data_IF_492986856283
#
_entry.id   IF_492986856283
#
_cell.length_a   1.000
_cell.length_b   1.000
_cell.length_c   1.000
_cell.angle_alpha   90.00
_cell.angle_beta   90.00
_cell.angle_gamma   90.00
#
_symmetry.space_group_name_H-M   'P 1'
#
loop_
_entity.id
_entity.type
_entity.pdbx_description
1 polymer ?
#
# COMPACT_ATOMS: atom_id res chain seq x y z
N UNK A 1 -24.96 17.74 -0.02
CA UNK A 1 -23.69 17.87 -0.29
C UNK A 1 -22.88 18.01 1.15
N UNK A 2 -21.84 17.23 1.01
CA UNK A 2 -20.76 17.39 1.18
C UNK A 2 -19.96 18.33 2.07
N UNK A 3 -20.81 19.17 2.88
CA UNK A 3 -20.54 20.21 3.82
C UNK A 3 -19.51 20.00 5.07
N UNK A 4 -19.69 18.94 5.98
CA UNK A 4 -18.86 18.29 7.05
C UNK A 4 -17.45 18.10 6.66
N UNK A 5 -17.05 17.30 5.34
CA UNK A 5 -16.05 16.46 4.95
C UNK A 5 -14.41 17.15 4.55
N UNK A 6 -14.98 18.70 4.01
CA UNK A 6 -13.47 19.28 3.64
C UNK A 6 -13.46 20.69 4.73
N UNK A 7 -14.86 20.93 5.60
CA UNK A 7 -14.45 22.08 6.31
C UNK A 7 -13.51 21.96 7.50
N UNK A 8 -12.92 20.81 8.02
CA UNK A 8 -11.86 20.42 8.78
C UNK A 8 -10.75 21.21 8.01
N UNK A 9 -10.24 21.30 6.96
CA UNK A 9 -9.00 21.89 6.13
C UNK A 9 -8.94 23.16 6.76
N UNK A 10 -10.23 24.11 6.61
CA UNK A 10 -9.81 25.57 7.12
C UNK A 10 -9.17 25.03 8.59
N UNK A 11 -9.72 24.29 9.86
CA UNK A 11 -9.49 24.17 11.38
C UNK A 11 -8.07 23.43 11.17
N UNK A 12 -7.69 22.64 10.40
CA UNK A 12 -6.21 22.64 10.51
C UNK A 12 -5.13 22.54 9.49
N UNK A 13 -5.50 24.02 9.09
CA UNK A 13 -4.74 24.75 8.31
C UNK A 13 -4.22 24.68 7.21
N UNK A 14 -4.80 23.02 6.27
CA UNK A 14 -4.79 22.82 5.26
C UNK A 14 -5.30 23.43 4.12
N UNK A 15 -4.49 24.56 4.07
CA UNK A 15 -5.58 25.46 2.91
C UNK A 15 -4.81 25.52 1.70
N UNK A 16 -5.15 26.10 0.47
CA UNK A 16 -7.33 26.65 0.14
C UNK A 16 -7.60 25.17 -0.26
N UNK A 17 -8.88 24.90 -0.11
CA UNK A 17 -9.93 24.09 -0.37
C UNK A 17 -10.04 24.21 -2.06
N UNK A 18 -9.50 23.21 -2.70
CA UNK A 18 -9.19 22.93 -3.95
C UNK A 18 -10.34 22.31 -4.82
N UNK A 19 -11.27 21.99 -4.24
CA UNK A 19 -12.58 21.55 -4.55
C UNK A 19 -12.50 19.85 -5.56
N UNK A 20 -13.07 19.79 -6.68
CA UNK A 20 -12.96 17.85 -7.16
C UNK A 20 -10.88 18.45 -7.93
N UNK A 21 -10.37 17.51 -7.72
CA UNK A 21 -9.21 17.43 -8.51
C UNK A 21 -8.21 16.33 -8.55
N UNK A 22 -7.99 15.49 -9.58
CA UNK A 22 -7.00 14.45 -9.74
C UNK A 22 -5.51 14.97 -9.54
N UNK A 23 -5.61 16.09 -9.27
CA UNK A 23 -3.64 16.49 -9.14
C UNK A 23 -3.57 16.25 -7.63
N UNK A 24 -2.31 16.34 -7.66
CA UNK A 24 -1.97 15.88 -6.06
C UNK A 24 -1.40 17.61 -6.31
N UNK A 25 -1.92 18.35 -5.27
CA UNK A 25 -1.52 19.81 -4.63
C UNK A 25 -2.05 19.98 -2.64
N UNK A 26 -1.18 21.29 -2.98
CA UNK A 26 -1.20 21.58 -1.51
C UNK A 26 -2.85 21.80 -1.00
N UNK A 27 -2.99 21.95 0.17
CA UNK A 27 -4.88 22.30 0.50
C UNK A 27 -5.22 20.78 0.33
N UNK A 28 -6.58 21.19 0.68
CA UNK A 28 -7.75 20.10 0.82
C UNK A 28 -8.41 19.90 -0.80
N UNK A 29 -8.38 18.58 -1.22
CA UNK A 29 -9.27 18.63 -1.83
C UNK A 29 -10.43 17.23 -1.93
N UNK A 30 -11.33 17.49 -2.94
CA UNK A 30 -11.91 16.04 -3.58
C UNK A 30 -11.23 14.86 -4.36
N UNK A 31 -10.44 14.02 -4.06
CA UNK A 31 -10.03 13.12 -5.19
C UNK A 31 -10.86 12.08 -6.04
N UNK A 32 -10.69 11.56 -7.41
CA UNK A 32 -11.64 10.52 -8.06
C UNK A 32 -11.97 9.59 -7.17
N UNK A 33 -12.56 8.52 -7.75
CA UNK A 33 -12.99 7.56 -6.92
C UNK A 33 -13.18 6.37 -8.16
N UNK A 34 -12.79 4.98 -7.79
CA UNK A 34 -13.17 3.92 -8.61
C UNK A 34 -14.44 3.32 -8.66
N UNK A 35 -14.90 4.14 -7.91
CA UNK A 35 -16.80 4.06 -7.52
C UNK A 35 -17.14 4.57 -8.96
N UNK A 36 -18.44 3.60 -9.42
CA UNK A 36 -19.20 4.48 -10.32
C UNK A 36 -20.63 5.02 -9.23
N UNK A 37 -21.28 5.70 -10.15
CA UNK A 37 -22.32 6.43 -9.36
C UNK A 37 -23.50 5.07 -8.22
N UNK A 38 -23.61 4.13 -9.28
CA UNK A 38 -24.49 3.11 -8.70
C UNK A 38 -23.87 2.07 -7.24
N UNK A 39 -22.70 2.68 -7.23
CA UNK A 39 -21.34 2.30 -6.13
C UNK A 39 -20.69 0.89 -6.28
N UNK A 40 -20.89 0.60 -7.96
CA UNK A 40 -19.80 -0.45 -8.17
C UNK A 40 -18.41 0.24 -8.33
N UNK A 41 -17.32 -0.71 -7.90
CA UNK A 41 -15.92 -0.95 -7.63
C UNK A 41 -15.56 -1.07 -9.57
N UNK A 42 -14.71 -0.31 -9.64
CA UNK A 42 -14.30 -0.31 -11.31
C UNK A 42 -12.50 -0.91 -10.95
N UNK A 43 -11.99 -2.07 -11.53
CA UNK A 43 -10.50 -2.24 -11.39
C UNK A 43 -9.60 -2.12 -12.20
N UNK A 44 -8.52 -2.43 -11.85
CA UNK A 44 -7.43 -2.62 -13.40
C UNK A 44 -7.99 -3.91 -14.15
N UNK A 45 -8.72 -4.68 -13.64
CA UNK A 45 -8.62 -6.08 -14.41
C UNK A 45 -10.06 -5.57 -15.91
N UNK A 46 -10.60 -4.71 -15.34
CA UNK A 46 -11.63 -3.56 -16.30
C UNK A 46 -10.91 -3.28 -17.50
N UNK A 47 -9.53 -3.08 -17.60
CA UNK A 47 -9.10 -2.43 -18.78
C UNK A 47 -8.72 -3.49 -19.70
N UNK A 48 -8.73 -5.16 -19.23
CA UNK A 48 -8.43 -6.08 -20.13
C UNK A 48 -9.63 -6.11 -21.30
N UNK A 49 -10.66 -5.43 -21.05
CA UNK A 49 -11.95 -4.96 -22.10
C UNK A 49 -11.06 -4.25 -23.15
N UNK A 50 -10.12 -3.33 -23.12
CA UNK A 50 -9.56 -3.07 -24.65
C UNK A 50 -8.78 -3.92 -25.25
N UNK A 51 -7.96 -5.42 -24.53
CA UNK A 51 -7.15 -6.18 -25.15
C UNK A 51 -7.59 -6.86 -26.39
N UNK A 52 -6.73 -7.21 -27.41
CA UNK A 52 -7.44 -7.92 -28.13
C UNK A 52 -7.55 -9.59 -27.91
N UNK A 53 -8.41 -9.95 -27.60
CA UNK A 53 -8.93 -11.47 -26.84
C UNK A 53 -7.80 -12.32 -27.97
N UNK A 54 -7.53 -11.94 -29.29
CA UNK A 54 -6.66 -12.98 -30.19
C UNK A 54 -5.35 -13.27 -29.78
N UNK A 55 -5.03 -11.95 -29.05
CA UNK A 55 -3.37 -12.11 -28.58
C UNK A 55 -3.23 -12.31 -27.06
N UNK A 56 -3.82 -12.14 -26.77
CA UNK A 56 -4.14 -12.63 -24.68
C UNK A 56 -4.62 -13.71 -24.28
N UNK A 57 -4.13 -14.23 -23.46
CA UNK A 57 -4.27 -15.45 -22.52
C UNK A 57 -4.34 -14.86 -20.84
N UNK A 58 -5.26 -15.37 -20.14
CA UNK A 58 -5.58 -14.97 -19.04
C UNK A 58 -5.07 -16.20 -17.75
N UNK A 59 -4.32 -16.65 -17.84
CA UNK A 59 -4.26 -17.54 -16.44
C UNK A 59 -4.73 -17.39 -15.13
N UNK A 60 -6.12 -17.47 -14.66
CA UNK A 60 -6.68 -17.00 -13.17
C UNK A 60 -5.91 -18.85 -12.53
N UNK A 61 -5.74 -18.46 -10.93
CA UNK A 61 -5.67 -18.98 -10.24
C UNK A 61 -4.28 -20.15 -10.21
N UNK A 62 -3.17 -19.47 -11.50
CA UNK A 62 -1.70 -19.66 -12.02
C UNK A 62 -0.91 -18.64 -11.04
N UNK A 63 -0.42 -19.38 -9.72
CA UNK A 63 0.77 -18.86 -9.20
C UNK A 63 2.24 -18.94 -9.80
N UNK A 64 2.90 -17.90 -9.72
CA UNK A 64 3.63 -17.85 -10.36
C UNK A 64 4.97 -18.22 -9.29
N UNK A 65 6.17 -19.43 -9.45
CA UNK A 65 6.71 -20.40 -9.07
C UNK A 65 7.83 -19.79 -9.07
N UNK A 66 8.79 -19.71 -10.37
CA UNK A 66 10.18 -19.94 -10.93
C UNK A 66 9.74 -18.91 -11.97
N UNK A 67 11.15 -18.24 -12.35
CA UNK A 67 11.78 -17.48 -13.86
C UNK A 67 12.78 -18.33 -14.12
N UNK A 68 12.30 -19.01 -15.47
CA UNK A 68 13.32 -20.06 -16.00
C UNK A 68 14.62 -19.11 -16.93
N UNK A 69 16.10 -19.27 -16.88
CA UNK A 69 17.27 -18.50 -17.69
C UNK A 69 17.67 -19.63 -18.44
N UNK A 70 18.77 -19.12 -19.11
CA UNK A 70 19.63 -19.83 -20.32
C UNK A 70 20.94 -18.96 -20.15
N UNK A 71 21.82 -19.27 -20.58
CA UNK A 71 23.49 -18.74 -21.21
C UNK A 71 23.80 -19.21 -22.11
N UNK A 72 22.97 -19.61 -22.78
CA UNK A 72 23.17 -20.34 -24.46
C UNK A 72 22.90 -18.97 -24.86
N UNK A 73 23.99 -19.19 -25.79
CA UNK A 73 24.47 -18.13 -26.68
C UNK A 73 24.39 -16.57 -26.09
N UNK A 74 24.52 -16.29 -24.68
CA UNK A 74 25.12 -15.06 -23.96
C UNK A 74 25.58 -15.16 -23.09
N UNK A 75 26.69 -13.72 -22.90
CA UNK A 75 27.50 -14.27 -21.59
C UNK A 75 26.49 -13.48 -20.83
N UNK A 76 24.97 -13.33 -20.48
CA UNK A 76 24.57 -12.73 -19.38
C UNK A 76 23.71 -14.05 -19.13
N UNK A 77 23.07 -14.05 -18.32
CA UNK A 77 21.60 -14.79 -18.02
C UNK A 77 20.20 -14.31 -19.08
N UNK A 78 19.39 -14.72 -19.79
CA UNK A 78 18.44 -14.30 -20.42
C UNK A 78 17.40 -15.15 -19.85
N UNK A 79 16.27 -14.10 -19.53
CA UNK A 79 14.86 -15.18 -19.22
C UNK A 79 14.62 -15.72 -20.24
N UNK A 80 13.72 -16.65 -19.77
CA UNK A 80 13.65 -17.76 -21.31
C UNK A 80 12.00 -18.57 -20.78
N UNK A 81 11.39 -17.65 -19.50
CA UNK A 81 9.97 -18.84 -19.07
C UNK A 81 9.87 -18.41 -17.86
N UNK A 82 8.79 -18.90 -17.41
CA UNK A 82 8.34 -19.00 -16.19
C UNK A 82 7.23 -20.10 -15.72
N UNK A 83 7.98 -20.83 -14.62
CA UNK A 83 6.91 -22.55 -14.04
C UNK A 83 5.76 -21.43 -13.60
N UNK A 84 5.01 -21.77 -13.34
CA UNK A 84 3.80 -21.86 -12.67
C UNK A 84 2.79 -23.30 -11.95
N UNK A 85 1.87 -23.21 -11.07
CA UNK A 85 0.64 -23.91 -10.77
C UNK A 85 -0.56 -23.26 -10.76
N UNK A 86 -1.05 -24.50 -11.49
CA UNK A 86 -2.79 -24.28 -11.36
C UNK A 86 -4.00 -24.86 -10.46
N UNK A 87 -4.88 -24.13 -10.14
CA UNK A 87 -5.67 -24.29 -8.63
C UNK A 87 -5.78 -26.05 -8.71
N UNK A 88 -5.23 -27.19 -9.29
CA UNK A 88 -5.34 -28.14 -9.24
C UNK A 88 -4.01 -28.54 -8.89
N UNK A 89 -2.72 -27.85 -8.25
CA UNK A 89 -1.72 -27.89 -8.10
C UNK A 89 -0.49 -28.35 -9.20
N UNK A 90 -1.14 -28.64 -10.19
CA UNK A 90 -0.14 -28.85 -11.51
C UNK A 90 0.87 -27.85 -11.89
N UNK A 91 2.14 -28.76 -12.07
CA UNK A 91 3.32 -27.39 -12.41
C UNK A 91 2.62 -27.69 -14.33
N UNK A 92 3.10 -26.21 -14.75
CA UNK A 92 2.93 -25.74 -16.01
C UNK A 92 4.68 -24.82 -16.42
N UNK A 93 4.68 -24.65 -17.44
CA UNK A 93 5.92 -23.84 -18.22
C UNK A 93 5.50 -23.10 -19.43
N UNK A 94 5.65 -22.08 -18.80
CA UNK A 94 5.30 -20.74 -20.64
C UNK A 94 6.54 -20.52 -20.69
N UNK A 95 6.96 -20.36 -22.05
CA UNK A 95 8.65 -20.87 -22.43
C UNK A 95 8.00 -19.43 -23.46
N UNK A 96 9.26 -18.42 -23.41
CA UNK A 96 9.49 -17.65 -24.94
C UNK A 96 9.67 -18.54 -26.32
N UNK A 97 8.67 -17.37 -27.23
CA UNK A 97 8.76 -18.30 -28.40
C UNK A 97 10.40 -17.65 -28.88
N UNK A 98 10.45 -18.94 -29.36
CA UNK A 98 12.27 -18.94 -29.75
C UNK A 98 12.49 -18.12 -30.85
N UNK A 99 11.43 -17.56 -31.77
CA UNK A 99 11.92 -17.22 -33.23
C UNK A 99 11.75 -15.64 -33.02
N UNK A 100 11.18 -15.20 -32.00
CA UNK A 100 11.12 -13.56 -32.29
C UNK A 100 12.48 -13.16 -30.21
N UNK A 101 13.10 -12.58 -30.85
CA UNK A 101 14.54 -12.11 -30.08
C UNK A 101 14.29 -11.07 -28.87
N UNK A 102 13.24 -9.85 -29.52
CA UNK A 102 12.62 -9.65 -28.63
C UNK A 102 11.35 -9.75 -27.74
N UNK A 103 10.97 -11.00 -27.49
CA UNK A 103 10.17 -11.72 -26.77
C UNK A 103 10.57 -11.37 -24.90
N UNK A 104 9.89 -11.29 -24.01
CA UNK A 104 10.62 -10.87 -22.80
C UNK A 104 9.41 -11.40 -21.64
N UNK A 105 10.01 -11.29 -20.61
CA UNK A 105 9.03 -11.97 -19.58
C UNK A 105 8.78 -10.48 -18.70
N UNK A 106 8.03 -10.29 -17.81
CA UNK A 106 7.57 -9.16 -17.26
C UNK A 106 7.23 -9.50 -16.02
N UNK A 107 7.89 -9.36 -14.86
CA UNK A 107 6.84 -8.90 -13.35
C UNK A 107 6.03 -8.01 -12.44
N UNK A 108 5.04 -8.40 -12.53
CA UNK A 108 4.48 -7.57 -12.09
C UNK A 108 3.51 -7.81 -11.26
N UNK A 109 3.45 -8.92 -10.16
CA UNK A 109 3.28 -9.16 -8.99
C UNK A 109 3.72 -8.51 -7.74
N UNK A 110 3.54 -7.07 -7.79
CA UNK A 110 3.95 -6.49 -6.60
C UNK A 110 5.00 -5.95 -6.23
N UNK A 111 4.79 -4.92 -5.08
CA UNK A 111 5.73 -4.79 -3.94
C UNK A 111 6.47 -6.04 -2.94
N UNK A 112 5.88 -6.88 -2.67
CA UNK A 112 6.78 -7.91 -1.94
C UNK A 112 7.18 -9.38 -2.99
N UNK A 113 6.02 -9.54 -3.77
CA UNK A 113 5.79 -11.01 -4.76
C UNK A 113 6.92 -11.00 -6.02
N UNK A 114 7.21 -9.79 -6.50
CA UNK A 114 8.30 -9.37 -7.00
C UNK A 114 9.35 -9.58 -7.08
N UNK A 115 10.00 -8.72 -5.98
CA UNK A 115 11.37 -9.35 -4.88
C UNK A 115 11.50 -10.19 -4.69
N UNK A 116 10.80 -11.60 -3.79
CA UNK A 116 10.61 -12.54 -3.87
C UNK A 116 10.87 -14.08 -5.18
N UNK A 117 10.13 -13.07 -5.73
CA UNK A 117 10.31 -14.37 -6.79
C UNK A 117 11.78 -14.33 -8.08
N UNK A 118 11.92 -12.71 -7.92
CA UNK A 118 13.46 -13.13 -7.81
C UNK A 118 14.38 -13.73 -7.42
N UNK A 119 14.35 -13.26 -5.99
CA UNK A 119 14.99 -14.16 -5.31
C UNK A 119 14.75 -16.06 -5.32
N UNK A 120 13.67 -16.09 -5.31
CA UNK A 120 13.36 -18.03 -5.55
C UNK A 120 14.19 -18.14 -7.01
N UNK A 121 13.76 -17.28 -8.10
CA UNK A 121 14.44 -17.58 -9.35
C UNK A 121 16.00 -18.12 -9.03
N UNK A 122 16.82 -17.29 -8.33
CA UNK A 122 18.11 -17.63 -7.90
C UNK A 122 18.77 -15.95 -8.53
N UNK A 123 18.01 -14.77 -7.97
CA UNK A 123 18.67 -13.29 -8.49
C UNK A 123 18.77 -12.28 -7.01
N UNK A 124 19.67 -12.27 -6.81
CA UNK A 124 19.57 -11.58 -5.01
C UNK A 124 21.03 -11.91 -4.40
N UNK A 125 21.01 -11.61 -3.24
CA UNK A 125 22.52 -11.22 -2.66
C UNK A 125 22.66 -13.03 -2.66
N UNK A 126 24.09 -13.14 -3.19
CA UNK A 126 24.19 -14.77 -3.42
C UNK A 126 24.27 -15.70 -1.93
N UNK A 127 24.77 -14.85 -1.18
CA UNK A 127 25.24 -15.67 0.33
C UNK A 127 23.34 -15.85 0.79
N UNK A 128 22.59 -14.94 0.73
CA UNK A 128 21.04 -15.12 1.43
C UNK A 128 20.90 -16.51 0.63
N UNK A 129 20.81 -16.34 -0.37
CA UNK A 129 20.07 -17.35 -1.79
C UNK A 129 20.91 -19.03 -1.39
N UNK A 130 22.06 -18.83 -1.02
CA UNK A 130 22.89 -19.95 -0.63
C UNK A 130 22.52 -20.58 0.73
N UNK A 131 22.07 -19.85 1.26
CA UNK A 131 22.11 -20.08 3.05
C UNK A 131 20.41 -20.85 2.96
N UNK A 132 19.36 -20.28 2.03
CA UNK A 132 18.21 -20.89 1.46
C UNK A 132 18.03 -22.24 0.83
N UNK A 133 18.83 -22.28 0.40
CA UNK A 133 19.14 -23.63 -0.59
C UNK A 133 18.41 -23.54 -2.01
N UNK A 134 18.74 -22.31 -2.79
CA UNK A 134 18.30 -21.27 -4.02
C UNK A 134 19.23 -22.12 -4.95
N UNK A 135 19.60 -22.88 -5.22
CA UNK A 135 20.28 -23.91 -6.32
C UNK A 135 19.69 -23.45 -8.17
N UNK A 136 20.48 -23.22 -9.02
CA UNK A 136 21.68 -22.60 -8.91
C UNK A 136 21.00 -20.93 -8.95
N UNK A 137 22.59 -19.97 -8.13
CA UNK A 137 22.35 -18.80 -8.16
C UNK A 137 22.24 -18.50 -9.44
N UNK A 138 21.77 -17.51 -10.23
CA UNK A 138 21.69 -16.98 -11.54
C UNK A 138 22.48 -15.91 -11.61
N UNK A 139 22.40 -15.00 -10.64
CA UNK A 139 22.73 -13.37 -10.76
C UNK A 139 23.04 -13.03 -9.03
N UNK A 140 24.90 -13.46 -8.37
CA UNK A 140 24.70 -12.05 -7.21
C UNK A 140 24.16 -10.66 -7.71
N UNK A 141 22.84 -10.37 -6.87
CA UNK A 141 22.03 -8.78 -6.91
C UNK A 141 21.79 -8.45 -5.93
N UNK A 142 22.64 -8.14 -5.00
CA UNK A 142 22.41 -7.97 -3.86
C UNK A 142 21.26 -6.83 -3.33
N UNK A 143 20.67 -5.71 -4.08
CA UNK A 143 20.09 -5.00 -3.74
C UNK A 143 18.41 -5.20 -4.24
N UNK A 144 18.19 -6.79 -4.33
CA UNK A 144 17.07 -7.26 -4.80
C UNK A 144 16.56 -7.86 -3.36
N UNK A 145 15.22 -7.28 -2.64
CA UNK A 145 14.63 -7.03 -1.56
C UNK A 145 15.23 -5.70 -0.60
N UNK A 146 15.99 -5.12 -1.05
CA UNK A 146 16.63 -4.43 -0.27
C UNK A 146 15.35 -3.08 -0.67
N UNK A 147 15.63 -1.79 0.38
CA UNK A 147 14.95 -0.51 0.20
C UNK A 147 13.37 -0.15 0.33
N UNK A 148 12.98 -1.49 1.29
CA UNK A 148 11.37 -1.69 1.39
C UNK A 148 10.98 -0.37 2.38
N UNK A 149 9.94 0.54 1.58
CA UNK A 149 8.98 1.46 2.02
C UNK A 149 7.89 0.91 2.27
N UNK A 150 6.87 1.51 3.10
CA UNK A 150 5.63 1.43 3.53
C UNK A 150 5.69 2.38 4.31
N UNK A 151 4.43 3.39 3.45
CA UNK A 151 4.19 5.08 4.63
C UNK A 151 3.23 4.79 5.37
N UNK A 152 3.75 4.66 7.22
CA UNK A 152 3.00 4.55 8.39
C UNK A 152 1.63 5.73 8.31
N UNK A 153 1.03 4.57 9.01
CA UNK A 153 -0.43 5.41 9.08
C UNK A 153 -0.91 4.88 10.04
N UNK A 154 -1.36 6.04 11.15
CA UNK A 154 -2.39 6.33 12.19
C UNK A 154 -3.84 6.99 11.88
N UNK A 155 -4.44 5.65 12.37
CA UNK A 155 -5.87 6.30 12.56
C UNK A 155 -6.86 6.91 13.88
N UNK A 156 -7.83 7.66 13.35
CA UNK A 156 -8.66 7.95 14.12
C UNK A 156 -9.83 7.29 14.23
N UNK A 157 -10.30 6.78 15.32
CA UNK A 157 -12.81 6.68 14.69
C UNK A 157 -13.05 7.77 15.66
N UNK A 158 -14.22 8.17 14.75
CA UNK A 158 -14.69 8.84 15.37
C UNK A 158 -16.65 8.67 15.71
N UNK A 159 -16.56 8.21 16.16
CA UNK A 159 -18.60 8.11 16.57
C UNK A 159 -19.22 9.57 16.67
N UNK A 160 -20.20 9.39 15.97
CA UNK A 160 -21.16 10.31 15.83
C UNK A 160 -22.51 10.18 16.28
N UNK A 161 -23.34 11.26 16.88
CA UNK A 161 -24.09 10.89 17.41
C UNK A 161 -25.40 11.45 16.00
N UNK A 162 -24.71 11.48 14.91
CA UNK A 162 -25.97 11.41 13.98
C UNK A 162 -25.40 10.29 12.19
N UNK A 163 -26.19 10.36 11.80
CA UNK A 163 -25.85 9.32 10.30
C UNK A 163 -24.79 10.26 9.60
N UNK A 164 -23.79 9.89 9.00
CA UNK A 164 -23.03 10.34 8.28
C UNK A 164 -22.47 9.65 6.87
N UNK A 165 -22.62 10.72 6.21
CA UNK A 165 -22.20 10.10 4.78
C UNK A 165 -21.83 9.26 4.66
N UNK A 166 -21.60 8.16 3.48
CA UNK A 166 -20.41 6.98 3.33
C UNK A 166 -20.16 7.54 2.40
N UNK A 167 -18.28 7.85 2.63
CA UNK A 167 -17.67 8.54 1.72
C UNK A 167 -15.73 7.50 2.14
N UNK A 168 -15.47 6.76 0.79
CA UNK A 168 -14.61 6.34 1.07
C UNK A 168 -13.36 7.32 1.43
N UNK A 169 -11.91 6.72 1.07
CA UNK A 169 -11.32 7.92 1.13
C UNK A 169 -10.89 8.89 -0.13
N UNK A 170 -11.69 10.05 -0.23
CA UNK A 170 -11.51 10.79 -1.19
C UNK A 170 -11.39 12.38 -0.91
N UNK A 171 -11.74 12.42 0.40
CA UNK A 171 -11.08 13.58 1.02
C UNK A 171 -9.98 14.01 1.44
N UNK A 172 -9.01 14.37 0.98
CA UNK A 172 -7.41 14.30 1.53
C UNK A 172 -7.17 15.91 1.45
N UNK A 173 -6.37 16.14 2.73
CA UNK A 173 -5.70 17.41 2.64
C UNK A 173 -4.14 17.14 2.92
N UNK A 174 -3.48 18.20 1.75
CA UNK A 174 -1.46 17.87 1.83
C UNK A 174 -1.08 18.93 2.43
N UNK A 175 -0.88 18.95 3.27
CA UNK A 175 -0.50 20.20 4.16
C UNK A 175 1.26 20.30 3.38
N UNK A 176 2.06 21.59 3.69
CA UNK A 176 3.01 21.91 3.54
C UNK A 176 4.25 20.86 4.52
N UNK A 177 4.04 19.84 5.29
CA UNK A 177 4.58 19.08 6.08
C UNK A 177 4.63 17.81 5.57
N UNK A 178 5.21 17.25 6.14
CA UNK A 178 5.81 15.62 5.72
C UNK A 178 4.55 14.58 5.65
N UNK A 179 3.30 14.59 5.80
CA UNK A 179 1.92 14.00 6.07
C UNK A 179 1.03 14.41 5.45
N UNK A 180 -0.21 13.63 4.85
CA UNK A 180 -1.45 13.79 4.53
C UNK A 180 -2.59 13.44 5.80
N UNK A 181 -3.28 14.09 5.66
CA UNK A 181 -4.56 13.53 6.39
C UNK A 181 -5.60 13.46 5.59
N UNK A 182 -6.51 12.23 5.83
CA UNK A 182 -7.17 11.42 4.67
C UNK A 182 -8.80 11.72 5.43
N UNK A 183 -9.82 12.16 4.78
CA UNK A 183 -10.58 11.80 5.98
C UNK A 183 -11.89 10.67 5.18
N UNK A 184 -12.60 9.65 6.49
CA UNK A 184 -13.69 8.81 5.56
C UNK A 184 -14.94 8.79 6.23
N UNK A 185 -16.40 8.60 6.09
CA UNK A 185 -16.91 8.34 6.99
C UNK A 185 -18.33 7.41 6.24
N UNK A 186 -18.67 6.96 6.93
CA UNK A 186 -19.60 5.81 6.84
C UNK A 186 -19.15 4.52 6.69
N UNK A 187 -18.09 4.39 7.96
CA UNK A 187 -17.79 3.03 7.63
C UNK A 187 -18.08 1.63 7.35
N UNK A 188 -18.53 1.37 5.90
CA UNK A 188 -18.54 0.09 5.08
C UNK A 188 -17.30 -0.67 4.87
N UNK A 189 -16.41 -0.54 6.01
CA UNK A 189 -15.05 -0.93 5.68
C UNK A 189 -15.62 -3.13 5.87
N UNK A 190 -15.16 -3.29 4.69
CA UNK A 190 -15.64 -4.73 4.65
C UNK A 190 -16.03 -5.51 5.66
N UNK A 191 -16.94 -5.59 5.91
CA UNK A 191 -18.26 -6.08 6.58
C UNK A 191 -17.88 -7.38 7.94
N UNK A 192 -17.02 -8.26 6.99
CA UNK A 192 -16.50 -9.17 8.06
C UNK A 192 -15.18 -9.01 8.16
N UNK A 193 -14.53 -7.82 8.40
CA UNK A 193 -13.03 -7.44 8.76
C UNK A 193 -13.28 -6.60 10.01
N UNK A 194 -14.35 -5.33 10.08
CA UNK A 194 -14.75 -4.47 10.67
C UNK A 194 -15.68 -5.35 12.10
N UNK A 195 -16.62 -6.44 11.49
CA UNK A 195 -17.04 -6.85 12.58
C UNK A 195 -16.09 -8.07 13.28
N UNK A 196 -15.23 -8.51 12.83
CA UNK A 196 -14.68 -9.30 13.69
C UNK A 196 -13.34 -8.48 14.66
N UNK A 197 -13.10 -7.48 14.21
CA UNK A 197 -12.36 -6.46 15.22
C UNK A 197 -12.78 -5.61 15.57
N UNK A 198 -14.16 -5.27 15.91
CA UNK A 198 -14.95 -4.84 16.83
C UNK A 198 -16.05 -5.39 17.66
N UNK A 199 -16.19 -6.88 17.37
CA UNK A 199 -16.58 -8.05 17.94
C UNK A 199 -15.13 -8.26 18.78
N UNK A 200 -14.14 -8.77 18.53
CA UNK A 200 -12.91 -8.53 19.29
C UNK A 200 -12.74 -7.47 20.25
N UNK A 201 -12.82 -6.27 20.14
CA UNK A 201 -12.82 -4.95 20.87
C UNK A 201 -13.93 -5.08 21.54
N UNK A 202 -14.95 -5.01 21.68
CA UNK A 202 -16.22 -5.67 22.40
C UNK A 202 -16.17 -6.42 23.59
N UNK A 203 -15.03 -7.80 23.00
CA UNK A 203 -14.93 -8.94 24.15
C UNK A 203 -13.79 -8.59 24.73
N UNK A 204 -12.82 -7.88 24.71
CA UNK A 204 -11.60 -7.24 25.18
C UNK A 204 -12.24 -6.04 26.12
N UNK A 205 -13.45 -5.11 25.98
CA UNK A 205 -13.88 -4.07 26.72
C UNK A 205 -14.68 -4.74 28.15
N UNK A 206 -15.04 -5.81 27.72
CA UNK A 206 -16.07 -6.46 28.23
C UNK A 206 -14.77 -6.87 29.63
N UNK A 207 -13.80 -7.54 29.57
CA UNK A 207 -12.86 -7.78 30.44
C UNK A 207 -11.52 -6.89 31.09
N UNK A 208 -11.39 -5.73 30.41
CA UNK A 208 -10.84 -4.29 30.73
C UNK A 208 -11.60 -3.63 31.69
N UNK A 209 -11.11 -3.51 33.50
CA UNK A 209 -12.16 -2.58 34.09
C UNK A 209 -11.05 -1.10 33.82
N UNK A 210 -11.47 -0.52 32.78
CA UNK A 210 -10.77 0.91 32.49
C UNK A 210 -10.68 1.68 33.50
N UNK A 211 -9.83 2.56 33.35
CA UNK A 211 -9.69 3.36 34.66
C UNK A 211 -10.24 4.77 35.14
N UNK A 212 -10.88 4.86 33.92
CA UNK A 212 -11.19 6.65 33.90
C UNK A 212 -12.76 6.84 33.56
N UNK A 213 -13.48 7.24 34.45
CA UNK A 213 -14.71 7.83 34.25
C UNK A 213 -15.19 8.23 33.06
N UNK A 214 -14.54 8.60 31.83
CA UNK A 214 -14.44 9.45 30.91
C UNK A 214 -14.41 8.17 29.62
N UNK A 215 -13.62 7.79 29.89
CA UNK A 215 -13.67 6.36 29.07
C UNK A 215 -14.71 5.14 29.37
N UNK A 216 -15.14 5.12 30.29
CA UNK A 216 -16.38 4.15 31.10
C UNK A 216 -17.83 4.86 29.95
N UNK A 217 -17.78 5.80 29.80
CA UNK A 217 -19.36 6.97 29.73
C UNK A 217 -19.21 6.64 28.17
N UNK A 218 -17.55 6.46 27.51
CA UNK A 218 -17.98 6.52 25.98
C UNK A 218 -17.90 5.37 25.33
N UNK A 219 -17.77 4.60 26.32
CA UNK A 219 -17.87 2.91 26.17
C UNK A 219 -19.58 2.47 25.99
N UNK A 220 -20.11 2.79 27.60
CA UNK A 220 -21.70 2.90 26.87
C UNK A 220 -22.37 3.48 26.32
N UNK A 221 -21.68 4.47 25.73
CA UNK A 221 -22.52 4.96 24.64
C UNK A 221 -22.19 4.35 22.93
N UNK A 222 -20.76 3.81 23.11
CA UNK A 222 -20.57 2.62 21.99
C UNK A 222 -21.18 1.14 22.01
N UNK A 223 -21.12 0.64 23.30
CA UNK A 223 -22.22 -0.62 23.26
C UNK A 223 -23.92 -0.29 23.00
N UNK A 224 -24.59 0.98 22.84
CA UNK A 224 -26.22 0.44 23.42
C UNK A 224 -26.83 1.08 21.81
N UNK A 225 -26.30 1.31 20.84
CA UNK A 225 -27.32 1.46 19.55
C UNK A 225 -26.31 1.57 17.94
N UNK A 226 -24.86 1.36 18.09
CA UNK A 226 -24.13 2.12 17.34
C UNK A 226 -24.74 1.13 16.20
N UNK A 227 -25.28 1.71 14.85
CA UNK A 227 -25.25 0.86 13.11
C UNK A 227 -23.80 1.78 12.68
N UNK A 228 -22.51 1.01 13.17
CA UNK A 228 -21.16 1.46 12.78
C UNK A 228 -21.31 1.90 11.13
N UNK A 229 -21.80 1.29 10.58
CA UNK A 229 -21.56 1.61 8.95
C UNK A 229 -22.51 2.84 8.86
N UNK A 230 -23.03 3.66 9.78
CA UNK A 230 -23.53 5.29 9.07
C UNK A 230 -23.23 5.85 10.47
N UNK A 231 -23.09 5.29 11.77
CA UNK A 231 -22.57 6.64 12.67
C UNK A 231 -21.26 6.88 12.87
N UNK A 232 -20.28 6.24 12.01
CA UNK A 232 -18.68 6.89 12.51
C UNK A 232 -18.24 7.30 11.38
N UNK A 233 -17.04 8.23 11.45
CA UNK A 233 -15.85 8.82 10.85
C UNK A 233 -14.81 8.26 11.06
N UNK A 234 -14.00 8.64 9.82
CA UNK A 234 -12.65 8.54 10.34
C UNK A 234 -11.44 9.60 9.96
N UNK A 235 -10.78 9.82 10.65
CA UNK A 235 -9.32 10.26 9.93
C UNK A 235 -8.00 9.93 10.14
N UNK A 236 -7.31 9.83 8.93
CA UNK A 236 -5.99 8.77 9.00
C UNK A 236 -4.61 10.15 8.66
N UNK A 237 -3.87 9.68 9.69
CA UNK A 237 -3.04 10.64 9.26
C UNK A 237 -1.56 9.42 8.05
N UNK A 238 -0.96 10.02 7.14
CA UNK A 238 -0.10 9.23 6.28
C UNK A 238 0.82 10.11 6.04
N UNK A 239 1.92 9.38 6.56
CA UNK A 239 3.24 9.98 6.34
C UNK A 239 4.21 10.15 4.93
N UNK A 240 4.24 10.97 4.13
CA UNK A 240 4.92 11.16 2.79
C UNK A 240 6.30 10.37 2.65
N UNK A 241 6.48 9.42 1.40
CA UNK A 241 7.66 8.89 0.87
C UNK A 241 8.76 9.09 1.57
N UNK A 242 8.14 8.01 2.98
CA UNK A 242 9.01 7.88 4.31
C UNK A 242 10.87 7.57 4.13
N UNK A 243 11.65 8.41 5.04
CA UNK A 243 12.83 7.83 4.60
C UNK A 243 13.35 6.77 5.61
N UNK A 244 12.75 6.19 6.20
CA UNK A 244 12.81 4.98 6.68
C UNK A 244 12.99 3.35 6.00
N UNK A 245 13.88 2.90 6.28
CA UNK A 245 13.90 1.72 4.95
C UNK A 245 13.92 0.40 5.68
N UNK A 246 13.24 -1.01 5.40
CA UNK A 246 13.42 -2.02 5.70
C UNK A 246 14.05 -3.33 4.07
N UNK A 247 13.76 -4.10 4.33
CA UNK A 247 14.15 -5.23 3.59
C UNK A 247 13.39 -6.52 3.27
N UNK A 248 13.36 -7.03 2.51
CA UNK A 248 12.52 -8.27 2.17
C UNK A 248 13.58 -9.29 2.11
N UNK A 249 13.45 -10.52 2.83
CA UNK A 249 14.16 -11.66 2.97
C UNK A 249 13.10 -13.06 2.72
N UNK A 250 14.02 -14.08 2.07
CA UNK A 250 13.04 -15.18 2.20
C UNK A 250 13.17 -15.74 3.39
N UNK A 251 12.02 -16.45 3.55
CA UNK A 251 12.08 -17.19 5.39
C UNK A 251 12.39 -18.94 4.90
N UNK A 252 12.01 -19.43 3.16
CA UNK A 252 12.19 -20.03 3.00
C UNK A 252 11.57 -20.32 1.01
N UNK A 253 11.78 -21.80 0.53
CA UNK A 253 11.80 -21.68 -1.10
C UNK A 253 10.89 -22.47 -1.60
N UNK A 254 9.52 -22.06 -0.61
CA UNK A 254 7.97 -22.10 -0.60
C UNK A 254 7.22 -21.37 -1.40
N UNK A 255 7.09 -20.48 -2.87
CA UNK A 255 6.38 -19.46 -3.43
C UNK A 255 5.30 -18.98 -2.41
N UNK A 256 4.75 -20.03 -1.90
CA UNK A 256 3.09 -19.77 -1.75
C UNK A 256 3.72 -19.09 0.30
N UNK A 257 4.32 -19.33 0.72
CA UNK A 257 4.57 -18.42 1.81
C UNK A 257 5.33 -17.58 2.04
N UNK A 258 4.60 -16.06 2.40
CA UNK A 258 5.13 -15.09 2.71
C UNK A 258 6.60 -14.91 3.06
N UNK A 259 7.14 -13.88 2.35
CA UNK A 259 8.38 -14.13 3.25
C UNK A 259 8.83 -12.82 4.36
N UNK A 260 9.61 -12.90 5.04
CA UNK A 260 10.11 -11.87 5.92
C UNK A 260 9.89 -10.32 5.25
N UNK A 261 9.66 -9.82 6.30
CA UNK A 261 8.95 -8.28 5.54
C UNK A 261 9.07 -7.19 6.70
N UNK A 262 10.60 -6.14 6.75
CA UNK A 262 10.74 -5.25 7.26
C UNK A 262 10.37 -3.48 6.65
N UNK A 263 9.57 -2.87 7.64
CA UNK A 263 9.46 -1.48 6.97
C UNK A 263 10.42 -0.32 7.56
N UNK A 264 10.94 -0.78 9.19
CA UNK A 264 11.81 -0.03 9.90
C UNK A 264 10.36 0.77 10.19
N UNK A 265 9.64 1.42 10.66
CA UNK A 265 8.56 2.85 10.76
C UNK A 265 9.29 3.41 11.67
N UNK A 266 9.30 4.05 11.85
CA UNK A 266 9.89 5.36 12.57
C UNK A 266 11.15 5.42 13.08
N UNK A 267 11.84 4.54 12.24
CA UNK A 267 13.85 4.06 12.42
C UNK A 267 14.10 5.47 12.68
N UNK A 268 13.89 6.59 11.57
CA UNK A 268 14.41 7.82 10.95
C UNK A 268 13.65 8.80 11.84
N UNK A 269 13.61 9.56 12.57
CA UNK A 269 13.24 11.00 12.89
C UNK A 269 12.44 11.59 13.06
N UNK A 270 12.62 12.22 11.44
CA UNK A 270 12.08 12.56 10.68
C UNK A 270 10.43 12.24 10.24
N UNK A 271 10.28 10.89 10.03
CA UNK A 271 9.06 10.36 9.75
C UNK A 271 8.55 10.12 10.95
N UNK A 272 8.81 10.22 12.21
CA UNK A 272 8.36 9.86 13.67
C UNK A 272 7.53 11.65 13.67
N UNK A 273 8.47 12.28 13.66
CA UNK A 273 8.31 14.09 13.67
C UNK A 273 6.44 13.82 12.36
N UNK A 274 7.13 13.61 11.44
CA UNK A 274 5.85 14.10 10.46
C UNK A 274 4.75 13.64 10.97
N UNK A 275 4.95 12.20 11.56
CA UNK A 275 3.30 11.58 12.38
C UNK A 275 2.94 12.40 13.32
N UNK A 276 3.87 12.74 14.13
CA UNK A 276 3.38 13.67 15.48
C UNK A 276 2.77 15.31 15.12
N UNK A 277 3.12 15.32 13.81
CA UNK A 277 2.32 16.96 13.09
C UNK A 277 1.45 15.95 12.39
N UNK A 278 1.08 15.30 11.52
CA UNK A 278 -0.06 14.70 10.97
C UNK A 278 -1.06 14.67 12.20
N UNK A 279 -1.05 13.69 13.51
CA UNK A 279 -1.97 13.49 14.46
C UNK A 279 -2.17 15.01 15.62
N UNK A 280 -1.30 15.45 15.54
CA UNK A 280 -1.29 17.25 16.09
C UNK A 280 -2.30 17.81 15.51
N UNK A 281 -2.48 17.65 13.91
CA UNK A 281 -3.54 18.57 13.12
C UNK A 281 -4.93 17.95 13.37
N UNK A 282 -4.84 16.55 13.04
CA UNK A 282 -6.10 15.77 13.39
C UNK A 282 -6.44 16.31 14.88
N UNK A 283 -6.03 16.03 15.78
CA UNK A 283 -6.87 16.40 17.18
C UNK A 283 -6.88 18.05 17.44
N UNK A 284 -6.18 18.83 16.66
CA UNK A 284 -7.25 20.24 15.93
C UNK A 284 -8.21 20.68 15.66
N UNK A 285 -8.15 19.38 14.52
CA UNK A 285 -9.23 19.21 13.52
C UNK A 285 -11.00 18.87 14.81
N UNK A 286 -10.63 17.60 15.24
CA UNK A 286 -11.44 16.89 16.69
C UNK A 286 -11.69 18.17 17.46
N UNK A 287 -11.32 18.91 17.75
CA UNK A 287 -11.25 19.66 18.97
C UNK A 287 -12.04 21.35 18.37
N UNK A 288 -12.30 21.24 17.13
CA UNK A 288 -12.51 22.96 16.57
C UNK A 288 -14.14 22.69 16.85
N UNK A 289 -14.58 24.11 16.94
CA UNK A 289 -16.17 24.20 17.31
C UNK A 289 -17.00 23.83 15.84
N UNK A 290 -16.59 24.02 14.45
CA UNK A 290 -17.16 23.10 13.67
C UNK A 290 -17.13 21.80 13.29
N UNK A 291 -16.14 21.01 14.09
CA UNK A 291 -16.56 19.21 14.48
C UNK A 291 -17.54 19.18 15.34
N UNK A 292 -17.47 19.80 16.29
CA UNK A 292 -18.51 19.37 17.64
C UNK A 292 -19.99 18.84 17.30
N UNK A 293 -20.52 19.03 16.15
CA UNK A 293 -21.59 18.62 15.12
C UNK A 293 -21.59 17.23 15.29
N UNK A 294 -20.32 16.40 14.61
CA UNK A 294 -20.35 15.19 14.02
C UNK A 294 -19.62 14.40 15.50
N UNK A 295 -19.30 14.69 16.72
CA UNK A 295 -19.07 13.67 17.87
C UNK A 295 -19.62 14.11 18.85
N UNK A 296 -19.88 13.05 20.26
CA UNK A 296 -20.25 13.53 21.33
C UNK A 296 -20.05 14.81 21.90
N UNK A 297 -20.48 15.28 22.54
CA UNK A 297 -20.47 16.11 24.16
C UNK A 297 -19.39 16.02 24.68
N UNK A 298 -17.99 16.25 24.87
CA UNK A 298 -16.85 15.78 25.83
C UNK A 298 -15.75 15.21 25.29
N UNK A 299 -16.17 14.67 24.09
CA UNK A 299 -15.25 13.89 23.46
C UNK A 299 -14.52 14.79 22.80
N UNK A 300 -13.12 14.85 22.97
CA UNK A 300 -11.85 15.18 22.43
C UNK A 300 -11.00 14.30 22.08
N UNK A 301 -10.25 14.80 21.00
CA UNK A 301 -8.90 14.36 19.84
C UNK A 301 -8.03 13.58 20.53
N UNK A 302 -7.98 14.02 21.72
CA UNK A 302 -7.25 13.23 22.73
C UNK A 302 -7.71 11.72 23.53
N UNK A 303 -9.58 12.39 23.76
CA UNK A 303 -9.68 10.84 24.39
C UNK A 303 -10.20 9.84 22.88
N UNK A 304 -10.17 10.14 21.64
CA UNK A 304 -10.33 9.35 21.37
C UNK A 304 -8.62 8.26 20.50
N UNK A 305 -7.87 9.27 20.76
CA UNK A 305 -6.72 8.70 20.83
C UNK A 305 -6.21 7.14 21.93
N UNK A 306 -6.32 7.87 23.05
CA UNK A 306 -6.59 6.87 24.33
C UNK A 306 -7.23 5.36 24.01
N UNK A 307 -8.70 5.99 23.47
CA UNK A 307 -9.42 4.65 22.84
C UNK A 307 -8.76 3.89 21.94
N UNK A 308 -8.12 4.44 20.85
CA UNK A 308 -7.22 3.58 19.51
C UNK A 308 -6.23 2.83 20.20
N UNK A 309 -5.60 3.30 21.36
CA UNK A 309 -4.45 3.32 21.81
C UNK A 309 -5.01 1.78 22.71
N UNK A 310 -5.75 1.44 23.48
CA UNK A 310 -6.93 0.01 23.94
C UNK A 310 -7.01 -0.52 23.18
N UNK A 311 -7.07 -0.56 22.28
CA UNK A 311 -7.29 -1.68 20.91
C UNK A 311 -6.53 -2.48 20.17
N UNK A 312 -6.44 -3.32 19.93
CA UNK A 312 -5.55 -4.64 19.62
C UNK A 312 -5.83 -4.21 17.78
N UNK A 313 -5.30 -2.62 17.13
CA UNK A 313 -5.02 -2.62 15.70
C UNK A 313 -3.88 -3.09 15.14
N UNK A 314 -3.05 -3.73 16.24
CA UNK A 314 -1.38 -3.96 15.07
C UNK A 314 -0.85 -5.28 16.28
N UNK A 315 0.06 -6.01 16.05
CA UNK A 315 1.13 -6.49 17.32
C UNK A 315 1.49 -6.55 18.11
N UNK A 316 1.99 -4.56 17.88
CA UNK A 316 2.57 -4.20 18.81
C UNK A 316 2.47 -3.70 20.14
N UNK A 317 3.65 -3.94 21.35
CA UNK A 317 3.93 -3.33 22.06
C UNK A 317 3.01 -2.13 22.53
N UNK A 318 1.55 -1.70 23.72
CA UNK A 318 1.09 -0.74 24.18
C UNK A 318 1.17 -0.08 25.38
N UNK A 319 1.32 1.33 25.25
CA UNK A 319 2.12 1.76 26.20
C UNK A 319 0.93 2.60 27.07
N UNK A 320 -0.17 1.88 27.38
CA UNK A 320 -1.88 2.83 27.55
C UNK A 320 -1.38 3.45 29.07
N UNK A 321 -0.95 2.28 30.30
CA UNK A 321 -0.72 3.38 31.33
C UNK A 321 0.58 4.66 31.13
N UNK A 322 1.40 5.06 30.65
CA UNK A 322 2.25 5.51 30.28
C UNK A 322 1.84 6.82 30.38
N UNK A 323 2.34 7.84 30.81
CA UNK A 323 2.39 9.23 30.44
C UNK A 323 2.56 9.61 28.91
N UNK A 324 1.32 10.45 28.62
CA UNK A 324 1.29 10.33 27.11
C UNK A 324 1.99 10.94 26.63
N UNK A 325 2.54 10.60 25.29
CA UNK A 325 3.65 11.04 24.28
C UNK A 325 3.26 10.81 22.90
N UNK A 326 2.96 11.56 21.77
CA UNK A 326 2.50 11.55 20.41
C UNK A 326 3.78 10.67 19.73
N UNK A 327 4.88 10.60 19.82
CA UNK A 327 5.61 9.94 19.43
C UNK A 327 5.40 8.38 19.90
N UNK A 328 5.33 8.20 21.12
CA UNK A 328 4.79 6.89 21.73
C UNK A 328 3.59 6.33 20.91
N UNK A 329 2.98 7.29 20.86
CA UNK A 329 1.60 6.90 19.95
C UNK A 329 1.37 6.40 18.96
N UNK A 330 2.39 7.62 18.44
CA UNK A 330 2.35 7.11 16.97
C UNK A 330 3.55 5.31 16.74
N UNK A 331 4.08 5.36 17.16
CA UNK A 331 4.90 4.30 17.58
C UNK A 331 3.78 3.02 17.84
N UNK A 332 3.10 2.38 18.93
CA UNK A 332 2.38 2.05 19.52
C UNK A 332 0.96 1.79 18.55
N UNK A 333 0.82 2.65 17.81
CA UNK A 333 -0.61 3.01 16.88
C UNK A 333 -0.46 2.49 15.03
N UNK A 334 0.98 2.94 15.22
CA UNK A 334 1.46 2.79 13.47
C UNK A 334 0.57 1.10 13.07
N UNK A 335 0.42 1.34 11.50
CA UNK A 335 -0.51 0.21 10.89
C UNK A 335 0.50 0.35 9.30
N UNK A 336 0.13 -0.40 8.40
CA UNK A 336 0.24 0.26 7.14
C UNK A 336 -1.08 0.37 6.43
N UNK A 337 -0.81 1.58 5.15
CA UNK A 337 -1.92 2.21 4.39
C UNK A 337 -1.72 1.43 2.93
N UNK A 338 -1.09 0.10 3.13
CA UNK A 338 -1.06 -0.88 1.88
C UNK A 338 -0.43 -0.29 0.46
N UNK A 339 0.36 1.18 0.61
CA UNK A 339 0.66 2.19 -0.19
C UNK A 339 2.58 1.21 0.24
N UNK A 340 2.86 0.18 0.47
CA UNK A 340 4.37 -0.37 0.37
C UNK A 340 5.09 -0.55 -1.07
N UNK A 341 6.09 -0.47 -1.17
CA UNK A 341 7.07 -0.41 -2.64
C UNK A 341 8.70 -0.36 -1.93
N UNK A 342 9.67 -0.44 -3.29
CA UNK A 342 10.65 -0.78 -3.18
C UNK A 342 10.99 -2.55 -2.92
N UNK A 343 12.11 -2.81 -2.93
CA UNK A 343 12.81 -4.37 -3.69
C UNK A 343 12.90 -4.00 -5.01
N UNK A 344 13.07 -3.52 -5.60
CA UNK A 344 13.19 -3.87 -7.48
C UNK A 344 13.50 -2.53 -7.46
N UNK A 345 14.12 -1.37 -6.73
CA UNK A 345 14.29 0.67 -6.98
C UNK A 345 14.61 0.58 -8.38
N UNK A 346 14.21 1.05 -8.97
CA UNK A 346 15.17 1.74 -10.58
C UNK A 346 16.15 2.65 -9.76
N UNK A 347 17.33 2.21 -11.11
CA UNK A 347 18.83 2.58 -10.70
C UNK A 347 19.63 1.72 -9.83
N UNK A 348 18.82 0.50 -8.91
CA UNK A 348 18.96 -0.59 -8.26
C UNK A 348 19.25 -1.90 -8.67
N UNK A 349 17.49 -2.36 -8.95
CA UNK A 349 17.34 -3.84 -9.61
C UNK A 349 17.32 -3.80 -11.32
N UNK A 350 16.72 -2.58 -11.46
CA UNK A 350 16.03 -2.32 -12.93
C UNK A 350 16.61 -0.98 -13.27
N UNK A 351 16.80 -1.07 -14.74
CA UNK A 351 17.02 0.62 -15.47
C UNK A 351 16.41 0.99 -15.79
N UNK A 352 16.62 2.55 -16.09
CA UNK A 352 14.97 3.22 -16.63
C UNK A 352 14.05 2.96 -17.71
N UNK A 353 14.34 1.64 -18.29
CA UNK A 353 13.82 1.06 -19.00
C UNK A 353 13.09 0.27 -18.35
N UNK A 354 13.24 -0.41 -17.08
CA UNK A 354 12.63 -1.53 -16.39
C UNK A 354 13.16 -2.56 -16.28
N UNK A 355 14.35 -2.62 -17.23
CA UNK A 355 15.06 -4.05 -17.17
C UNK A 355 15.80 -4.42 -16.62
N UNK A 356 15.97 -5.90 -15.75
CA UNK A 356 16.75 -6.06 -14.90
C UNK A 356 18.06 -6.07 -14.97
N UNK A 357 18.84 -5.67 -14.19
CA UNK A 357 20.19 -5.36 -14.42
C UNK A 357 21.14 -6.42 -14.16
N UNK A 358 21.57 -6.77 -15.42
CA UNK A 358 22.48 -7.47 -15.54
C UNK A 358 21.81 -8.83 -16.23
N UNK A 359 20.45 -9.23 -16.74
CA UNK A 359 19.39 -10.23 -17.36
C UNK A 359 19.04 -9.85 -18.44
N UNK A 360 19.16 -10.17 -19.35
CA UNK A 360 18.30 -9.90 -20.58
C UNK A 360 16.92 -10.44 -20.67
N UNK A 361 16.05 -9.75 -21.52
CA UNK A 361 15.03 -10.29 -21.47
C UNK A 361 13.64 -10.22 -20.69
N UNK A 362 14.24 -9.82 -19.12
CA UNK A 362 13.31 -9.56 -18.03
C UNK A 362 13.07 -8.32 -17.38
N UNK A 363 11.71 -7.84 -17.48
CA UNK A 363 11.51 -6.61 -16.65
C UNK A 363 10.68 -6.55 -15.15
N UNK A 364 10.59 -5.58 -14.19
CA UNK A 364 9.80 -5.28 -13.62
C UNK A 364 9.32 -3.90 -13.31
N UNK A 365 8.02 -4.16 -13.44
CA UNK A 365 6.97 -3.16 -13.72
C UNK A 365 5.75 -3.11 -12.79
N UNK A 366 6.38 -2.72 -11.92
CA UNK A 366 5.34 -2.11 -10.72
C UNK A 366 5.54 -1.49 -9.39
N UNK A 367 5.13 -1.43 -8.01
CA UNK A 367 5.55 -0.28 -7.17
C UNK A 367 6.87 -0.96 -6.43
N UNK A 368 7.47 -1.92 -6.47
CA UNK A 368 8.74 -2.98 -6.02
C UNK A 368 9.81 -1.57 -6.42
N UNK A 369 9.49 -0.87 -7.89
CA UNK A 369 10.47 0.02 -8.49
C UNK A 369 10.65 1.32 -8.19
N UNK A 370 9.46 1.61 -7.08
CA UNK A 370 9.74 2.72 -6.47
C UNK A 370 10.10 3.50 -5.69
N UNK A 371 11.51 4.13 -5.55
CA UNK A 371 12.09 4.86 -4.52
C UNK A 371 11.02 5.58 -3.25
N UNK A 372 9.69 5.99 -3.70
CA UNK A 372 9.32 7.16 -3.27
C UNK A 372 7.29 6.08 -3.89
N UNK A 373 6.78 6.15 -2.92
CA UNK A 373 5.33 6.32 -3.08
C UNK A 373 4.83 7.47 -3.94
N UNK A 374 4.10 7.65 -5.04
CA UNK A 374 3.50 8.86 -6.09
C UNK A 374 2.51 9.03 -5.28
N UNK A 375 2.33 10.44 -4.73
CA UNK A 375 0.97 10.83 -4.54
C UNK A 375 0.63 10.25 -3.10
N UNK A 376 -0.85 10.81 -2.49
CA UNK A 376 -0.98 10.46 -1.35
C UNK A 376 -2.26 8.91 -2.02
N UNK A 377 -2.50 8.69 -2.89
CA UNK A 377 -2.54 6.90 -3.30
C UNK A 377 -2.25 6.80 -4.41
N UNK A 378 -1.36 5.25 -5.00
CA UNK A 378 -0.18 5.48 -5.79
C UNK A 378 -1.35 4.55 -6.78
N UNK A 379 -2.57 3.85 -7.03
CA UNK A 379 -2.98 3.39 -7.72
C UNK A 379 -3.43 4.03 -9.13
N UNK A 380 -3.73 5.31 -9.43
CA UNK A 380 -3.67 5.46 -10.67
C UNK A 380 -2.24 5.74 -10.99
N UNK A 381 -1.20 6.30 -10.54
CA UNK A 381 -0.56 6.24 -11.06
C UNK A 381 0.76 4.68 -11.40
N UNK A 382 0.36 3.68 -10.77
CA UNK A 382 0.27 2.42 -10.80
C UNK A 382 -0.40 1.61 -12.35
N UNK A 383 -1.55 1.84 -12.07
CA UNK A 383 -2.25 1.51 -13.45
C UNK A 383 -1.57 2.11 -14.62
N UNK A 384 -1.41 3.43 -14.95
CA UNK A 384 -0.45 4.27 -15.98
C UNK A 384 0.68 3.37 -15.87
N UNK A 385 1.83 3.20 -15.13
CA UNK A 385 3.14 2.93 -15.02
C UNK A 385 2.84 1.72 -16.06
N UNK A 386 1.49 0.60 -15.84
CA UNK A 386 1.76 -0.15 -16.63
C UNK A 386 1.51 -0.26 -18.15
N UNK A 387 0.48 0.92 -18.64
CA UNK A 387 0.36 1.08 -19.93
C UNK A 387 1.36 1.96 -20.51
N UNK A 388 1.94 2.57 -19.87
CA UNK A 388 3.10 3.66 -19.97
C UNK A 388 4.63 2.37 -21.03
N UNK A 389 4.49 2.06 -19.97
CA UNK A 389 5.82 0.64 -20.27
C UNK A 389 5.31 -0.31 -21.72
N UNK A 390 4.12 -0.74 -21.20
CA UNK A 390 4.01 -1.38 -22.30
C UNK A 390 4.02 -0.65 -23.73
N UNK A 391 3.30 0.24 -23.81
CA UNK A 391 3.56 1.83 -25.20
C UNK A 391 5.21 1.86 -25.64
N UNK A 392 5.78 1.92 -24.48
CA UNK A 392 7.85 1.66 -24.71
C UNK A 392 8.18 0.77 -25.36
N UNK A 393 7.48 -0.80 -24.77
CA UNK A 393 8.61 -1.89 -25.34
C UNK A 393 7.62 -1.85 -26.81
N UNK A 394 6.27 -2.00 -27.10
CA UNK A 394 5.85 -1.55 -28.44
C UNK A 394 6.80 -0.75 -29.54
N UNK A 395 7.06 0.78 -28.86
CA UNK A 395 7.85 1.31 -29.31
C UNK A 395 9.68 1.05 -29.83
N UNK A 396 10.20 -0.02 -29.13
CA UNK A 396 11.00 -0.16 -29.19
C UNK A 396 11.36 -1.48 -30.01
N UNK A 397 10.18 -1.92 -29.96
CA UNK A 397 9.75 -3.26 -30.62
C UNK A 397 9.84 -3.31 -32.30
N UNK A 398 8.90 -1.78 -32.63
CA UNK A 398 9.11 -1.06 -34.40
C UNK A 398 10.52 -0.58 -34.07
N UNK A 399 11.30 -0.45 -33.73
CA UNK A 399 12.18 0.37 -34.10
C UNK A 399 13.77 -0.70 -34.59
N UNK A 400 13.39 -1.84 -33.44
CA UNK A 400 14.10 -3.21 -33.81
C UNK A 400 13.77 -3.85 -35.38
N UNK A 401 12.33 -3.70 -35.62
CA UNK A 401 11.93 -4.34 -37.12
C UNK A 401 12.57 -3.36 -37.98
N UNK A 402 12.61 -2.06 -37.68
CA UNK A 402 12.98 -1.12 -39.67
C UNK A 402 14.44 -1.10 -39.32
N UNK A 403 15.35 -1.32 -38.09
CA UNK A 403 16.64 -1.46 -38.42
C UNK A 403 17.11 -2.77 -38.45
N UNK A 404 16.24 -4.13 -38.95
CA UNK A 404 16.58 -5.14 -39.46
C UNK A 404 15.99 -4.72 -40.98
N UNK A 405 15.26 -4.30 -41.43
CA UNK A 405 15.03 -4.10 -42.20
C UNK A 405 16.14 -3.29 -43.60
N UNK A 406 16.76 -2.24 -42.87
CA UNK A 406 17.85 -1.60 -43.42
C UNK A 406 19.29 -2.54 -43.41
N UNK A 407 19.38 -3.62 -42.73
CA UNK A 407 20.64 -4.17 -42.85
C UNK A 407 20.26 -5.08 -43.38
#
# INVERSE_FOLDING_TARGET
MANGVYRWSFEAGVTPYNGFTYKHIYGTKVGGTILDPDGRRHTAADLLEYADPKKITVYLHASAHKILFTTTGTKRPKANGVIFQDANGVFHTAKLAAHNAQNEVLLSAGAIASPQLLLLSGVGPAAHLADHGVDPVILDHPMVGQGMGDNPMNAVVIPSPKPVEVSLVQVAGIPHFGSYIEGLSGLSLSISLTHSFFDGVINLLNEIKLPTKTLSNFFKLLDLRFNITTQAGGMIQKVYGPISRGHLELRNTNPDDNPSVTFNYYQEPEDLNNCVEGLSTIIKVINSQNYSKYKFPGVTGRGLLDFILALPINLRPRHINSLFDLKQYCKDTVMTIYHYHGGCQVGKVVDNDYKVLGIDALRVVDASTFLKTPGTNPQATIMMLGRYVGQKILRERADFLETKEEL
#
